data_IF_486950737103
#
_entry.id   IF_486950737103
#
_cell.length_a   1.000
_cell.length_b   1.000
_cell.length_c   1.000
_cell.angle_alpha   90.00
_cell.angle_beta   90.00
_cell.angle_gamma   90.00
#
_symmetry.space_group_name_H-M   'P 1'
#
loop_
_entity.id
_entity.type
_entity.pdbx_description
1 polymer ?
#
# COMPACT_ATOMS: atom_id res chain seq x y z
N UNK A 1 -7.90 11.87 33.62
CA UNK A 1 -7.93 10.16 34.39
C UNK A 1 -6.36 9.99 34.52
N UNK A 2 -6.29 9.78 35.39
CA UNK A 2 -4.77 9.42 36.25
C UNK A 2 -4.77 8.15 36.14
N UNK A 3 -3.96 7.12 35.25
CA UNK A 3 -4.11 5.99 35.78
C UNK A 3 -3.19 5.44 36.62
N UNK A 4 -3.30 5.41 38.42
CA UNK A 4 -2.77 4.59 38.78
C UNK A 4 -2.31 3.05 38.70
N UNK A 5 -0.71 2.60 39.54
CA UNK A 5 -0.69 1.44 39.20
C UNK A 5 -1.73 0.61 39.75
N UNK A 6 -1.68 -1.15 40.15
CA UNK A 6 -2.54 -1.54 41.30
C UNK A 6 -2.73 -1.50 42.56
N UNK A 7 -1.25 -0.78 42.99
CA UNK A 7 -1.38 -0.04 44.34
C UNK A 7 -1.70 1.10 44.73
N UNK A 8 -2.76 1.62 43.45
CA UNK A 8 -3.52 3.44 43.41
C UNK A 8 -2.02 3.97 44.12
N UNK A 9 -0.56 3.75 43.91
CA UNK A 9 0.51 5.10 43.67
C UNK A 9 0.49 5.35 42.38
N UNK A 10 1.02 6.69 42.25
CA UNK A 10 1.85 7.32 40.53
C UNK A 10 2.87 6.87 40.48
N UNK A 11 3.16 6.33 39.50
CA UNK A 11 4.50 5.57 39.23
C UNK A 11 4.55 6.33 37.58
N UNK A 12 5.62 7.05 37.42
CA UNK A 12 6.08 7.97 36.34
C UNK A 12 6.39 6.65 35.13
N UNK A 13 7.07 5.59 35.47
CA UNK A 13 7.28 4.84 34.00
C UNK A 13 5.93 3.93 33.30
N UNK A 14 5.00 3.65 34.35
CA UNK A 14 3.25 2.86 34.25
C UNK A 14 2.58 4.05 33.33
N UNK A 15 3.09 5.55 34.17
CA UNK A 15 2.54 6.77 33.07
C UNK A 15 2.93 6.82 31.90
N UNK A 16 4.51 6.78 31.60
CA UNK A 16 5.07 6.46 30.26
C UNK A 16 4.85 6.07 29.25
N UNK A 17 4.28 4.60 30.16
CA UNK A 17 3.88 3.41 29.12
C UNK A 17 2.85 3.20 28.73
N UNK A 18 1.66 4.34 29.79
CA UNK A 18 0.28 4.80 29.23
C UNK A 18 -0.13 5.70 27.78
N UNK A 19 0.90 6.73 28.25
CA UNK A 19 1.09 7.59 27.09
C UNK A 19 1.73 6.68 25.59
N UNK A 20 2.80 5.76 25.85
CA UNK A 20 3.06 4.92 25.12
C UNK A 20 2.30 3.73 24.15
N UNK A 21 0.74 4.29 25.31
CA UNK A 21 -0.34 3.05 24.52
C UNK A 21 0.06 3.02 22.98
N UNK A 22 0.17 1.67 23.18
CA UNK A 22 0.82 1.25 21.38
C UNK A 22 -0.49 1.59 20.54
N UNK A 23 -0.08 2.04 19.43
CA UNK A 23 -1.17 2.74 18.34
C UNK A 23 -1.86 1.52 18.07
N UNK A 24 -3.20 1.57 18.27
CA UNK A 24 -4.28 0.46 18.29
C UNK A 24 -4.23 -0.32 16.82
N UNK A 25 -2.82 0.34 16.10
CA UNK A 25 -2.74 -0.60 14.37
C UNK A 25 -1.36 -0.43 14.83
N UNK A 26 -0.31 -1.57 14.96
CA UNK A 26 0.98 -2.08 15.27
C UNK A 26 1.77 -1.88 13.50
N UNK A 27 2.85 -1.52 13.64
CA UNK A 27 3.27 -1.09 12.15
C UNK A 27 3.26 -2.43 11.42
N UNK A 28 3.45 -2.07 10.21
CA UNK A 28 3.24 -3.56 8.98
C UNK A 28 4.11 -4.28 8.81
N UNK A 29 4.71 -4.57 9.78
CA UNK A 29 6.19 -5.32 9.43
C UNK A 29 6.41 -5.80 8.26
N UNK A 30 5.65 -6.92 9.02
CA UNK A 30 5.18 -8.16 7.92
C UNK A 30 4.87 -7.83 6.45
N UNK A 31 4.11 -7.30 6.80
CA UNK A 31 3.74 -6.55 5.12
C UNK A 31 4.51 -5.85 3.86
N UNK A 32 5.48 -5.76 4.89
CA UNK A 32 6.34 -4.71 4.12
C UNK A 32 7.53 -5.95 3.72
N UNK A 33 8.39 -6.03 4.87
CA UNK A 33 9.73 -7.00 5.07
C UNK A 33 9.28 -8.61 4.74
N UNK A 34 8.35 -9.46 5.25
CA UNK A 34 8.16 -10.44 4.59
C UNK A 34 7.57 -11.22 3.24
N UNK A 35 7.12 -9.95 2.60
CA UNK A 35 6.33 -9.87 1.15
C UNK A 35 7.72 -10.18 0.12
N UNK A 36 7.42 -11.07 -0.77
CA UNK A 36 8.25 -11.79 -1.84
C UNK A 36 8.62 -10.64 -2.91
N UNK A 37 9.01 -9.72 -2.88
CA UNK A 37 8.97 -8.22 -3.87
C UNK A 37 10.17 -7.77 -4.00
N UNK A 38 10.71 -7.06 -5.11
CA UNK A 38 11.74 -6.18 -4.77
C UNK A 38 12.06 -5.20 -3.68
N UNK A 39 13.50 -5.33 -3.09
CA UNK A 39 13.95 -4.77 -1.72
C UNK A 39 13.62 -3.39 -2.15
N UNK A 40 13.75 -2.76 -3.01
CA UNK A 40 13.84 -1.25 -3.81
C UNK A 40 12.41 -1.15 -3.05
N UNK A 41 10.94 -1.68 -3.71
CA UNK A 41 9.84 -1.49 -3.41
C UNK A 41 9.46 -1.89 -1.44
N UNK A 42 9.85 -2.93 -1.40
CA UNK A 42 9.72 -3.13 0.25
C UNK A 42 10.18 -1.65 0.93
N UNK A 43 11.54 -1.28 0.73
CA UNK A 43 11.68 -0.05 1.33
C UNK A 43 11.05 1.56 0.94
N UNK A 44 10.43 1.43 -0.44
CA UNK A 44 9.24 2.43 -0.70
C UNK A 44 8.01 2.40 0.10
N UNK A 45 7.70 0.96 0.35
CA UNK A 45 6.25 1.00 1.05
C UNK A 45 6.59 1.43 2.59
N UNK A 46 8.10 0.75 3.36
CA UNK A 46 8.48 1.15 4.21
C UNK A 46 8.16 3.07 4.94
N UNK A 47 9.21 3.55 3.56
CA UNK A 47 8.99 5.06 3.70
C UNK A 47 7.32 5.45 3.57
N UNK A 48 6.31 5.09 2.46
CA UNK A 48 4.82 5.38 2.26
C UNK A 48 4.34 5.24 3.49
N UNK A 49 4.38 4.18 4.85
CA UNK A 49 3.93 3.59 5.82
C UNK A 49 3.84 4.43 6.66
N UNK A 50 5.05 5.52 6.81
CA UNK A 50 6.01 6.31 7.24
C UNK A 50 5.59 7.74 7.11
N UNK A 51 4.86 7.94 6.11
CA UNK A 51 4.35 9.07 5.40
C UNK A 51 5.43 10.28 4.81
N UNK A 52 6.39 9.21 4.63
CA UNK A 52 8.28 9.85 4.56
C UNK A 52 8.36 10.23 3.05
N UNK A 53 7.46 9.76 1.80
CA UNK A 53 7.09 9.97 0.46
C UNK A 53 7.40 11.28 -0.09
N UNK A 54 8.21 11.43 -1.48
CA UNK A 54 7.89 12.88 -1.70
C UNK A 54 6.35 13.34 -2.26
N UNK A 55 5.93 13.14 -2.05
CA UNK A 55 4.15 14.48 -1.99
C UNK A 55 4.39 15.15 -2.12
N UNK A 56 3.52 16.09 -2.78
CA UNK A 56 3.16 17.72 -2.67
C UNK A 56 3.13 17.99 -1.21
N UNK A 57 2.41 17.66 -0.86
CA UNK A 57 2.07 17.88 0.54
C UNK A 57 3.59 18.00 1.35
N UNK A 58 4.78 16.82 1.47
CA UNK A 58 5.58 16.43 2.16
C UNK A 58 6.91 17.52 1.28
N UNK A 59 6.61 18.07 0.46
CA UNK A 59 7.85 19.29 0.15
C UNK A 59 7.24 19.86 0.05
N UNK A 60 5.77 20.74 0.43
CA UNK A 60 5.51 21.97 0.90
C UNK A 60 6.04 22.28 2.11
N UNK A 61 6.02 21.00 3.31
CA UNK A 61 6.74 20.63 4.74
C UNK A 61 7.91 20.98 4.56
N UNK A 62 8.68 21.00 3.26
CA UNK A 62 10.09 21.43 3.04
C UNK A 62 10.32 22.65 2.59
N UNK A 63 9.21 23.59 2.56
CA UNK A 63 9.21 24.83 1.66
C UNK A 63 9.53 25.40 0.40
N UNK A 64 9.19 23.83 -0.28
CA UNK A 64 8.75 23.99 -1.59
C UNK A 64 7.47 24.91 -2.00
N UNK A 65 7.51 26.42 -2.83
CA UNK A 65 6.51 26.79 -3.06
C UNK A 65 5.54 26.05 -4.10
N UNK A 66 5.06 24.82 -3.85
CA UNK A 66 4.13 23.66 -4.87
C UNK A 66 2.74 24.20 -4.65
N UNK A 67 1.69 24.30 -5.90
CA UNK A 67 0.79 23.33 -5.89
C UNK A 67 0.13 22.49 -5.13
N UNK A 68 -0.95 22.81 -4.45
CA UNK A 68 -0.52 21.15 -3.44
C UNK A 68 -1.86 20.21 -3.97
N UNK A 69 -2.37 20.18 -5.37
CA UNK A 69 -3.33 19.44 -5.84
C UNK A 69 -2.22 17.93 -6.46
N UNK A 70 -3.47 17.31 -6.26
CA UNK A 70 -2.69 15.60 -7.10
C UNK A 70 -2.66 16.40 -8.00
N UNK A 71 -1.47 15.28 -8.56
CA UNK A 71 -0.98 15.62 -10.10
C UNK A 71 -2.00 14.21 -10.92
N UNK A 72 -2.32 13.34 -10.23
CA UNK A 72 -3.32 12.37 -11.07
C UNK A 72 -4.75 12.73 -11.22
N UNK A 73 -5.31 13.28 -9.97
CA UNK A 73 -6.81 13.15 -9.98
C UNK A 73 -6.58 15.03 -10.09
N UNK A 74 -6.45 15.58 -10.00
CA UNK A 74 -6.04 17.11 -9.90
C UNK A 74 -7.58 17.43 -9.24
N UNK A 75 -7.81 16.92 -7.95
CA UNK A 75 -9.80 17.29 -7.25
C UNK A 75 -9.09 17.53 -5.98
N UNK A 76 -8.11 16.96 -5.31
CA UNK A 76 -7.76 16.84 -3.97
C UNK A 76 -6.24 17.71 -3.54
N UNK A 77 -6.00 17.32 -2.22
CA UNK A 77 -4.16 17.94 -1.90
C UNK A 77 -3.73 16.31 -2.19
N UNK A 78 -2.45 15.86 -2.19
CA UNK A 78 -1.56 15.23 -2.80
C UNK A 78 -1.13 15.17 -1.41
N UNK A 79 -1.48 14.14 -0.73
CA UNK A 79 -1.02 13.59 0.51
C UNK A 79 -0.67 11.77 0.10
N UNK A 80 0.19 11.12 1.43
CA UNK A 80 0.85 9.91 0.95
C UNK A 80 -1.15 9.01 0.77
N UNK A 81 -1.66 9.04 1.45
CA UNK A 81 -3.12 8.38 1.84
C UNK A 81 -3.74 8.57 0.67
N UNK A 82 -3.95 9.96 0.63
CA UNK A 82 -4.61 10.05 -0.92
C UNK A 82 -4.28 9.53 -1.76
N UNK A 83 -3.15 10.27 -2.69
CA UNK A 83 -2.29 9.24 -3.79
C UNK A 83 -2.04 8.19 -3.50
N UNK A 84 -1.90 7.17 -2.88
CA UNK A 84 -1.99 5.08 -3.08
C UNK A 84 -3.45 4.84 -2.98
N UNK A 85 -4.15 5.17 -1.89
CA UNK A 85 -5.68 4.91 -1.40
C UNK A 85 -6.55 5.66 -2.41
N UNK A 86 -6.54 6.89 -1.88
CA UNK A 86 -7.97 7.33 -2.27
C UNK A 86 -8.48 8.23 -3.17
N UNK A 87 -6.85 8.40 -4.24
CA UNK A 87 -7.17 9.53 -5.18
C UNK A 87 -8.20 8.27 -6.28
N UNK A 88 -8.78 9.28 -7.26
CA UNK A 88 -9.91 8.53 -8.30
C UNK A 88 -8.91 7.73 -9.23
N UNK A 89 -7.52 7.61 -9.54
CA UNK A 89 -6.98 6.77 -10.06
C UNK A 89 -6.38 5.83 -9.62
N UNK A 90 -6.47 5.93 -8.58
CA UNK A 90 -5.87 4.98 -7.20
C UNK A 90 -7.07 3.70 -7.02
N UNK A 91 -8.46 4.57 -6.57
CA UNK A 91 -9.20 3.85 -6.41
C UNK A 91 -9.89 3.04 -7.51
N UNK A 92 -9.79 3.65 -8.82
CA UNK A 92 -10.01 2.30 -10.03
C UNK A 92 -9.48 1.51 -9.98
N UNK A 93 -7.84 1.42 -9.76
CA UNK A 93 -6.80 -0.03 -9.74
C UNK A 93 -7.26 -0.70 -8.81
N UNK A 94 -7.63 -0.14 -7.56
CA UNK A 94 -7.44 -0.95 -6.42
C UNK A 94 -8.87 -1.84 -6.70
N UNK A 95 -10.17 -1.11 -6.76
CA UNK A 95 -11.60 -1.58 -7.38
C UNK A 95 -11.39 -3.22 -8.41
N UNK A 96 -10.17 -2.86 -9.79
CA UNK A 96 -10.25 -3.81 -10.61
C UNK A 96 -9.56 -4.97 -10.13
N UNK A 97 -8.65 -4.91 -8.94
CA UNK A 97 -7.43 -5.71 -8.32
C UNK A 97 -9.12 -6.43 -7.46
N UNK A 98 -9.64 -5.97 -6.57
CA UNK A 98 -10.24 -6.44 -5.66
C UNK A 98 -11.68 -7.38 -6.70
N UNK A 99 -11.85 -6.63 -7.57
CA UNK A 99 -12.76 -7.88 -8.50
C UNK A 99 -12.22 -8.68 -9.07
N UNK A 100 -11.06 -8.49 -9.74
CA UNK A 100 -10.26 -9.85 -9.67
C UNK A 100 -9.83 -10.76 -9.15
N UNK A 101 -9.77 -10.53 -7.61
CA UNK A 101 -9.89 -11.57 -6.64
C UNK A 101 -11.34 -11.33 -6.14
N UNK A 102 -12.30 -11.52 -6.78
CA UNK A 102 -13.40 -11.74 -5.93
C UNK A 102 -13.70 -11.31 -4.78
N UNK A 103 -13.28 -10.13 -4.41
CA UNK A 103 -13.10 -10.23 -2.74
C UNK A 103 -13.97 -7.98 -2.56
N UNK A 104 -14.87 -8.52 -1.89
CA UNK A 104 -15.23 -6.85 -1.17
C UNK A 104 -14.69 -6.35 -0.11
N UNK A 105 -13.87 -5.29 -0.90
CA UNK A 105 -13.23 -4.47 0.35
C UNK A 105 -13.62 -3.31 0.88
N UNK A 106 -13.64 -2.96 1.96
CA UNK A 106 -13.60 -1.40 2.40
C UNK A 106 -12.58 -0.79 2.38
N UNK A 107 -11.67 0.25 1.34
CA UNK A 107 -10.38 0.80 1.66
C UNK A 107 -10.39 1.82 3.46
N UNK A 108 -9.20 0.97 3.95
CA UNK A 108 -8.77 1.91 5.15
C UNK A 108 -8.57 3.24 5.14
N UNK A 109 -8.48 4.25 6.08
CA UNK A 109 -8.28 5.61 5.85
C UNK A 109 -6.49 5.78 5.68
N UNK A 110 -5.86 5.27 5.88
CA UNK A 110 -4.37 5.41 5.42
C UNK A 110 -3.64 3.90 5.33
N UNK A 111 -2.23 4.44 4.60
CA UNK A 111 -1.38 3.08 4.79
C UNK A 111 -1.07 2.35 5.40
N UNK A 112 -0.89 2.68 6.35
CA UNK A 112 -0.30 2.06 7.59
C UNK A 112 -1.59 0.83 8.18
N UNK A 113 -2.85 1.00 8.12
CA UNK A 113 -4.10 0.49 8.24
C UNK A 113 -4.03 -0.82 7.22
N UNK A 114 -4.54 -0.19 5.57
CA UNK A 114 -4.24 -1.33 4.44
C UNK A 114 -3.65 -2.46 4.62
N UNK A 115 -1.76 -1.79 5.23
CA UNK A 115 -0.87 -3.24 5.01
C UNK A 115 -1.42 -4.28 6.23
N UNK A 116 -2.16 -3.51 7.74
CA UNK A 116 -1.60 -4.23 8.55
C UNK A 116 -2.85 -5.05 8.27
N UNK A 117 -4.06 -5.03 7.61
CA UNK A 117 -5.38 -5.42 7.35
C UNK A 117 -5.33 -6.25 6.57
N UNK A 118 -4.29 -6.41 4.91
CA UNK A 118 -4.35 -6.97 3.52
C UNK A 118 -3.73 -8.36 4.41
N UNK A 119 -2.58 -7.83 5.43
CA UNK A 119 -1.63 -9.20 5.65
C UNK A 119 -2.46 -10.48 6.03
N UNK A 120 -2.17 -11.68 4.89
CA UNK A 120 -3.15 -12.89 5.09
C UNK A 120 -4.14 -13.02 5.12
N UNK A 121 -4.87 -11.99 4.94
CA UNK A 121 -6.78 -12.08 4.92
C UNK A 121 -7.24 -13.37 4.38
N UNK A 122 -6.56 -13.97 3.04
CA UNK A 122 -7.30 -14.86 2.62
C UNK A 122 -6.22 -16.31 3.65
N UNK A 123 -5.65 -15.97 4.44
CA UNK A 123 -5.07 -17.37 5.17
C UNK A 123 -3.46 -17.29 4.70
N UNK A 124 -3.27 -17.98 5.35
CA UNK A 124 -1.52 -18.20 5.40
C UNK A 124 -0.70 -18.78 3.94
N UNK A 125 -1.90 -19.86 3.55
CA UNK A 125 -1.29 -20.49 2.47
C UNK A 125 -1.74 -19.81 0.55
N UNK A 126 -2.87 -19.37 1.02
CA UNK A 126 -3.56 -18.82 -0.17
C UNK A 126 -2.86 -16.96 -0.36
N UNK A 127 -2.59 -16.90 0.27
CA UNK A 127 -1.93 -15.28 0.51
C UNK A 127 -1.38 -14.94 -0.64
N UNK A 128 -0.03 -15.75 -0.65
CA UNK A 128 1.34 -15.39 -1.78
C UNK A 128 1.14 -14.25 -2.77
N UNK A 129 0.53 -14.32 -3.40
CA UNK A 129 -0.04 -13.34 -4.11
C UNK A 129 -0.48 -12.23 -4.32
N UNK A 130 -1.57 -12.64 -2.98
CA UNK A 130 -2.37 -11.30 -2.24
C UNK A 130 -2.02 -10.79 -1.74
N UNK A 131 -0.71 -10.95 -0.87
CA UNK A 131 0.19 -9.96 -0.06
C UNK A 131 0.99 -9.44 -0.89
N UNK A 132 1.30 -9.45 -2.33
CA UNK A 132 2.34 -9.00 -3.16
C UNK A 132 1.44 -7.62 -3.72
N UNK A 133 0.00 -7.93 -3.56
CA UNK A 133 -0.54 -6.75 -4.69
C UNK A 133 -0.55 -5.43 -4.13
N UNK A 134 -0.41 -4.99 -2.61
CA UNK A 134 -0.14 -3.61 -2.14
C UNK A 134 1.06 -3.26 -2.64
N UNK A 135 1.85 -3.78 -2.47
CA UNK A 135 2.90 -3.42 -2.84
C UNK A 135 3.41 -3.37 -4.23
N UNK A 136 2.83 -4.21 -4.80
CA UNK A 136 3.05 -3.93 -6.61
C UNK A 136 1.99 -2.70 -7.44
N UNK A 137 1.25 -2.73 -6.37
CA UNK A 137 -0.06 -1.32 -6.97
C UNK A 137 0.03 0.25 -6.56
N UNK A 138 0.69 0.03 -5.16
CA UNK A 138 1.34 1.04 -4.57
C UNK A 138 2.45 1.90 -5.61
N UNK A 139 3.33 0.82 -5.69
CA UNK A 139 4.73 1.08 -6.80
C UNK A 139 4.43 1.64 -8.06
N UNK A 140 3.61 0.97 -8.76
CA UNK A 140 3.11 1.33 -9.66
C UNK A 140 1.99 3.10 -9.83
N UNK A 141 1.26 3.27 -8.82
CA UNK A 141 0.98 4.65 -8.60
C UNK A 141 1.91 5.50 -8.45
N UNK A 142 2.41 5.14 -7.77
CA UNK A 142 3.92 5.71 -7.59
C UNK A 142 4.62 6.67 -8.88
N UNK A 143 5.39 5.08 -9.17
CA UNK A 143 5.70 5.22 -10.77
C UNK A 143 4.84 6.50 -12.01
N UNK A 144 3.48 5.93 -11.64
CA UNK A 144 2.83 6.26 -12.69
C UNK A 144 2.63 8.41 -12.66
N UNK A 145 2.37 8.52 -10.92
CA UNK A 145 2.70 9.86 -10.48
C UNK A 145 4.16 10.44 -10.81
N UNK A 146 5.32 9.73 -10.67
CA UNK A 146 6.42 10.16 -10.87
C UNK A 146 6.66 10.78 -12.65
N UNK A 147 6.46 9.79 -13.69
CA UNK A 147 6.05 9.92 -14.96
C UNK A 147 5.51 10.82 -15.33
N UNK A 148 4.53 11.35 -14.71
CA UNK A 148 3.65 12.61 -15.09
C UNK A 148 4.19 13.82 -14.84
N UNK A 149 4.84 14.19 -13.17
CA UNK A 149 5.46 15.20 -12.97
C UNK A 149 6.79 15.22 -13.11
N UNK A 150 7.72 14.39 -14.01
CA UNK A 150 8.88 14.67 -14.63
C UNK A 150 8.72 14.22 -16.12
N UNK A 151 8.29 13.28 -16.66
CA UNK A 151 8.21 12.69 -18.29
C UNK A 151 6.80 13.53 -18.86
N UNK A 152 6.11 13.77 -18.26
CA UNK A 152 4.46 14.85 -19.39
C UNK A 152 4.15 13.35 -19.59
N UNK A 153 4.37 12.41 -19.35
CA UNK A 153 3.60 11.17 -20.15
C UNK A 153 2.07 10.24 -19.75
N UNK A 154 1.45 10.77 -20.45
CA UNK A 154 -0.07 10.30 -19.99
C UNK A 154 -0.20 8.69 -19.80
N UNK A 155 -0.03 7.92 -19.43
CA UNK A 155 -0.42 6.14 -19.64
C UNK A 155 -1.78 6.12 -19.52
N UNK A 156 -2.53 5.53 -19.76
CA UNK A 156 -4.05 5.30 -19.79
C UNK A 156 -4.31 4.00 -18.94
N UNK A 157 -4.97 4.34 -17.99
CA UNK A 157 -5.55 3.31 -16.92
C UNK A 157 -5.18 1.60 -17.21
N UNK A 158 -5.62 1.34 -18.69
CA UNK A 158 -5.48 -0.04 -18.52
C UNK A 158 -4.14 -0.34 -19.54
N UNK A 159 -3.34 0.49 -19.31
CA UNK A 159 -1.42 0.18 -19.29
C UNK A 159 -1.47 -0.49 -18.39
N UNK A 160 -1.96 0.71 -17.50
CA UNK A 160 -1.35 0.59 -15.81
C UNK A 160 -1.47 -0.70 -14.93
N UNK A 161 -3.24 -1.23 -15.63
CA UNK A 161 -3.71 -2.62 -15.20
C UNK A 161 -2.71 -3.45 -15.77
N UNK A 162 -2.34 -3.76 -16.96
CA UNK A 162 -2.19 -4.62 -17.61
C UNK A 162 -0.60 -5.16 -17.29
N UNK A 163 0.41 -3.79 -16.90
CA UNK A 163 1.27 -3.77 -16.17
C UNK A 163 1.69 -4.26 -14.89
N UNK A 164 0.34 -3.78 -14.22
CA UNK A 164 0.22 -4.67 -12.73
C UNK A 164 -0.21 -6.08 -12.90
N UNK A 165 -1.07 -6.89 -13.49
CA UNK A 165 -1.24 -7.87 -13.96
C UNK A 165 0.38 -8.68 -14.31
N UNK A 166 0.74 -8.25 -15.43
CA UNK A 166 2.61 -8.17 -15.73
C UNK A 166 3.20 -8.53 -14.70
N UNK A 167 3.63 -7.72 -13.79
CA UNK A 167 4.43 -7.91 -12.82
C UNK A 167 4.03 -8.57 -11.47
N UNK A 168 2.86 -8.74 -10.88
CA UNK A 168 2.75 -10.01 -10.25
C UNK A 168 2.66 -11.41 -11.08
N UNK A 169 2.79 -11.38 -11.96
CA UNK A 169 2.88 -12.36 -12.89
C UNK A 169 4.46 -12.82 -12.73
N UNK A 170 5.08 -12.00 -12.98
CA UNK A 170 6.47 -11.58 -12.79
C UNK A 170 7.21 -12.62 -11.65
N UNK A 171 6.57 -11.52 -10.52
CA UNK A 171 7.41 -11.79 -9.45
C UNK A 171 7.17 -13.07 -8.69
N UNK A 172 5.19 -13.66 -9.09
CA UNK A 172 5.24 -14.95 -8.49
C UNK A 172 5.98 -16.08 -8.90
N UNK A 173 6.46 -15.97 -10.28
CA UNK A 173 7.77 -16.41 -11.16
C UNK A 173 8.94 -17.18 -10.93
N UNK A 174 9.17 -15.57 -10.33
CA UNK A 174 10.90 -15.30 -10.01
C UNK A 174 10.43 -15.90 -8.46
N UNK A 175 10.10 -15.52 -7.96
CA UNK A 175 9.44 -16.42 -6.07
C UNK A 175 9.22 -17.70 -6.00
N UNK A 176 8.80 -18.29 -6.90
CA UNK A 176 8.35 -19.88 -7.22
C UNK A 176 6.91 -20.07 -6.64
N UNK A 177 6.00 -18.46 -6.64
CA UNK A 177 4.47 -19.19 -6.02
C UNK A 177 4.16 -19.80 -6.67
N UNK A 178 4.02 -19.53 -7.98
CA UNK A 178 2.82 -20.49 -9.15
C UNK A 178 4.04 -21.22 -10.27
N UNK A 179 3.64 -22.11 -10.87
CA UNK A 179 4.24 -22.77 -11.76
C UNK A 179 3.53 -22.55 -13.33
N UNK A 180 2.93 -21.10 -13.48
CA UNK A 180 2.26 -20.89 -14.52
C UNK A 180 3.11 -20.46 -16.05
N UNK A 181 2.91 -21.25 -16.79
CA UNK A 181 3.69 -21.27 -18.09
C UNK A 181 3.04 -19.32 -18.70
N UNK A 182 1.98 -19.17 -18.99
CA UNK A 182 1.44 -17.82 -19.29
C UNK A 182 0.24 -16.77 -18.40
N UNK A 183 0.67 -15.61 -18.87
CA UNK A 183 -0.32 -14.70 -18.05
C UNK A 183 -1.72 -14.59 -17.98
N UNK A 184 -2.14 -15.68 -18.89
CA UNK A 184 -3.41 -16.07 -19.10
C UNK A 184 -3.55 -17.25 -17.80
N UNK A 185 -2.92 -18.28 -18.08
CA UNK A 185 -2.80 -19.04 -16.86
C UNK A 185 -2.81 -19.02 -15.40
N UNK A 186 -1.87 -17.59 -15.37
CA UNK A 186 -1.70 -17.42 -14.02
C UNK A 186 -3.06 -16.47 -13.64
N UNK A 187 -3.99 -15.47 -14.41
CA UNK A 187 -5.02 -15.17 -13.81
C UNK A 187 -6.42 -16.31 -14.25
N UNK A 188 -6.48 -17.32 -14.42
CA UNK A 188 -7.22 -18.47 -14.18
C UNK A 188 -7.33 -19.03 -12.73
N UNK A 189 -5.78 -19.32 -12.32
CA UNK A 189 -5.36 -19.66 -11.51
C UNK A 189 -5.55 -18.42 -10.21
N UNK A 190 -5.52 -17.17 -10.11
CA UNK A 190 -6.10 -16.35 -9.62
C UNK A 190 -7.47 -15.98 -9.23
N UNK A 191 -7.99 -15.97 -10.76
CA UNK A 191 -9.75 -15.97 -10.35
C UNK A 191 -10.43 -17.21 -9.92
N UNK A 192 -9.58 -18.46 -10.02
CA UNK A 192 -10.36 -19.80 -9.48
C UNK A 192 -10.06 -20.56 -8.33
N UNK A 193 -8.92 -19.44 -7.51
CA UNK A 193 -8.55 -19.80 -5.77
C UNK A 193 -9.51 -18.92 -4.99
N UNK A 194 -10.61 -18.25 -5.67
CA UNK A 194 -11.65 -17.46 -4.68
C UNK A 194 -12.63 -17.78 -5.17
#
# INVERSE_FOLDING_TARGET
>A
MVFLNRSGVFDVRSFYFSLLAAPLVSFPWKSIWCVKVPKRVAFFLWTAARGGILTIDNLVKKNLPLVKWCCLCRCEEETVDHLLIHCKYAHTLWSEVLRLFGVQWVMPKNVVSLLSTWWNWLGSHTSKVWNMVPACLMWLIWKKRDARTFEESERLVDCVKSLLLRTLFEWSRIWGFMHCHSLFEFLNSVCLSF
#
